data_IF_995367515485
#
_entry.id   IF_995367515485
#
_cell.length_a   1.000
_cell.length_b   1.000
_cell.length_c   1.000
_cell.angle_alpha   90.00
_cell.angle_beta   90.00
_cell.angle_gamma   90.00
#
_symmetry.space_group_name_H-M   'P 1'
#
loop_
_entity.id
_entity.type
_entity.pdbx_description
1 polymer ?
#
# COMPACT_ATOMS: atom_id res chain seq x y z
N UNK A 1 -12.12 -6.84 12.29
CA UNK A 1 -12.42 -6.14 11.27
C UNK A 1 -11.31 -6.05 10.22
N UNK A 2 -10.22 -5.59 11.16
CA UNK A 2 -8.80 -5.71 10.31
C UNK A 2 -8.35 -7.15 9.15
N UNK A 3 -8.32 -8.08 9.85
CA UNK A 3 -8.09 -9.37 9.50
C UNK A 3 -8.98 -9.81 8.36
N UNK A 4 -10.44 -9.13 8.53
CA UNK A 4 -11.44 -9.32 7.29
C UNK A 4 -11.04 -8.12 5.95
N UNK A 5 -10.82 -7.27 6.44
CA UNK A 5 -10.66 -6.75 5.25
C UNK A 5 -8.96 -6.95 4.43
N UNK A 6 -8.29 -7.28 5.27
CA UNK A 6 -6.65 -7.83 4.83
C UNK A 6 -7.05 -8.87 3.80
N UNK A 7 -7.72 -10.19 4.51
CA UNK A 7 -7.72 -11.21 3.62
C UNK A 7 -8.36 -11.18 2.46
N UNK A 8 -9.66 -10.07 2.44
CA UNK A 8 -10.21 -9.72 1.16
C UNK A 8 -9.67 -9.33 0.17
N UNK A 9 -7.90 -8.85 0.20
CA UNK A 9 -6.99 -8.44 -0.57
C UNK A 9 -6.70 -9.90 -1.33
N UNK A 10 -6.38 -9.75 -2.71
CA UNK A 10 -5.85 -10.02 -3.27
C UNK A 10 -4.16 -10.13 -2.95
N UNK A 11 -3.38 -11.35 -3.76
CA UNK A 11 -1.91 -11.60 -2.99
C UNK A 11 -0.93 -10.52 -3.41
N UNK A 12 -1.26 -9.73 -4.87
CA UNK A 12 -0.53 -8.48 -4.82
C UNK A 12 -1.17 -7.25 -4.53
N UNK A 13 -2.53 -7.02 -3.67
CA UNK A 13 -2.61 -6.08 -3.06
C UNK A 13 -2.11 -6.57 -1.36
N UNK A 14 -1.79 -7.53 -1.09
CA UNK A 14 -1.20 -7.78 -0.25
C UNK A 14 0.25 -7.53 0.06
N UNK A 15 0.98 -7.64 -1.11
CA UNK A 15 2.62 -7.16 -0.97
C UNK A 15 2.70 -6.07 -1.35
N UNK A 16 1.72 -5.02 -2.30
CA UNK A 16 2.02 -3.65 -2.01
C UNK A 16 1.70 -2.95 -0.46
N UNK A 17 0.49 -3.59 -0.06
CA UNK A 17 0.54 -2.75 1.31
C UNK A 17 1.44 -3.04 2.45
N UNK A 18 1.88 -4.31 2.48
CA UNK A 18 3.28 -4.77 3.02
C UNK A 18 4.06 -4.19 2.69
N UNK A 19 4.66 -3.77 1.58
CA UNK A 19 5.67 -3.04 0.94
C UNK A 19 5.55 -1.79 1.75
N UNK A 20 4.41 -1.15 1.50
CA UNK A 20 4.31 0.27 1.67
C UNK A 20 4.07 -0.02 3.60
N UNK A 21 3.45 -0.42 4.32
CA UNK A 21 3.86 -1.43 5.97
C UNK A 21 4.98 -0.74 6.26
N UNK A 22 6.21 -1.08 5.57
CA UNK A 22 7.41 -1.34 5.83
C UNK A 22 7.99 -0.14 6.01
N UNK A 23 7.49 1.39 5.61
CA UNK A 23 8.17 2.63 5.67
C UNK A 23 7.63 3.36 6.85
N UNK A 24 7.71 4.42 7.10
CA UNK A 24 7.13 4.90 8.52
C UNK A 24 7.01 6.63 7.79
N UNK A 25 7.43 6.10 5.93
CA UNK A 25 7.13 7.89 6.21
C UNK A 25 6.72 7.92 4.26
N UNK A 26 5.90 8.70 4.05
CA UNK A 26 4.80 8.88 2.78
C UNK A 26 6.02 8.06 1.71
N UNK A 27 5.40 7.04 0.97
CA UNK A 27 6.79 6.34 -0.14
C UNK A 27 5.99 6.65 -1.52
N UNK A 28 7.42 7.26 -2.30
CA UNK A 28 6.77 7.59 -3.81
C UNK A 28 6.53 6.97 -4.82
N UNK A 29 5.40 7.21 -5.19
CA UNK A 29 5.24 6.18 -6.98
C UNK A 29 6.55 5.91 -7.60
N UNK A 30 7.55 6.72 -7.95
CA UNK A 30 8.44 6.00 -8.10
C UNK A 30 9.27 4.78 -7.44
N UNK A 31 9.54 5.03 -6.08
CA UNK A 31 9.80 3.61 -5.75
C UNK A 31 8.69 2.14 -5.45
N UNK A 32 7.62 2.61 -5.79
CA UNK A 32 6.51 1.42 -5.81
C UNK A 32 7.03 1.18 -7.42
N UNK A 33 6.78 2.00 -8.75
CA UNK A 33 7.15 1.23 -9.90
C UNK A 33 8.59 0.97 -9.96
N UNK A 34 8.97 0.86 -9.46
CA UNK A 34 10.33 0.01 -9.15
C UNK A 34 10.65 -1.55 -8.88
N UNK A 35 9.97 -1.39 -7.55
CA UNK A 35 9.58 -2.51 -6.56
C UNK A 35 8.64 -3.40 -7.35
N UNK A 36 7.87 -2.89 -8.01
CA UNK A 36 6.71 -3.66 -9.11
C UNK A 36 6.67 -3.52 -10.27
N UNK A 37 8.07 -3.25 -10.87
CA UNK A 37 8.78 -3.22 -12.01
C UNK A 37 7.90 -4.25 -12.98
N UNK A 38 7.51 -5.32 -13.11
CA UNK A 38 6.99 -6.76 -13.95
C UNK A 38 5.87 -6.38 -14.28
N UNK A 39 5.02 -5.55 -13.12
CA UNK A 39 3.37 -5.49 -13.37
C UNK A 39 3.02 -4.19 -13.42
N UNK A 40 3.44 -3.07 -13.82
CA UNK A 40 3.37 -1.79 -13.34
C UNK A 40 1.81 -1.39 -13.55
N UNK A 41 1.24 -1.87 -14.60
CA UNK A 41 -0.18 -2.37 -15.01
C UNK A 41 -1.10 -2.42 -13.89
N UNK A 42 -0.90 -3.27 -13.10
CA UNK A 42 -1.55 -4.05 -12.25
C UNK A 42 -1.33 -3.27 -11.31
N UNK A 43 0.21 -2.72 -11.00
CA UNK A 43 0.56 -1.62 -9.78
C UNK A 43 -0.55 -0.75 -9.66
N UNK A 44 -0.96 0.22 -10.65
CA UNK A 44 -2.05 1.05 -10.55
C UNK A 44 -3.37 0.56 -9.94
N UNK A 45 -3.88 -0.98 -10.55
CA UNK A 45 -4.94 -1.19 -10.14
C UNK A 45 -5.39 -1.65 -8.62
N UNK A 46 -4.03 -1.99 -7.99
CA UNK A 46 -3.88 -1.99 -6.57
C UNK A 46 -3.73 -1.44 -5.93
N UNK A 47 -3.07 0.11 -6.50
CA UNK A 47 -3.48 1.68 -5.57
C UNK A 47 -4.93 1.98 -5.14
N UNK A 48 -5.29 1.72 -6.79
CA UNK A 48 -6.80 2.09 -6.82
C UNK A 48 -7.57 1.44 -5.85
N UNK A 49 -7.36 0.64 -5.68
CA UNK A 49 -8.54 -0.65 -5.24
C UNK A 49 -8.21 -0.35 -3.39
N UNK A 50 -6.50 -0.63 -2.72
CA UNK A 50 -6.42 -0.18 -1.54
C UNK A 50 -6.98 1.63 -0.97
N UNK A 51 -7.08 2.21 -2.01
CA UNK A 51 -7.12 3.87 -1.82
C UNK A 51 -9.12 4.00 -1.69
N UNK A 52 -9.30 2.99 -2.31
CA UNK A 52 -11.19 2.63 -2.42
C UNK A 52 -11.15 2.23 -0.98
N UNK A 53 -10.60 1.40 -1.02
CA UNK A 53 -11.04 0.45 0.71
C UNK A 53 -10.38 1.34 1.84
N UNK A 54 -9.87 2.67 1.74
CA UNK A 54 -9.17 3.42 3.00
C UNK A 54 -8.47 2.71 3.06
N UNK A 55 -7.30 2.08 2.91
CA UNK A 55 -6.39 1.21 3.50
C UNK A 55 -5.04 2.14 3.28
N UNK A 56 -4.84 3.00 2.02
CA UNK A 56 -4.03 3.49 1.81
C UNK A 56 -4.55 5.39 1.75
N UNK A 57 -3.89 6.29 1.71
CA UNK A 57 -3.94 7.71 1.24
C UNK A 57 -2.67 7.85 0.48
N UNK A 58 -3.18 8.53 -0.47
CA UNK A 58 -2.44 9.23 -2.01
C UNK A 58 -2.30 10.79 -1.66
N UNK A 59 -0.62 11.02 -1.51
CA UNK A 59 -1.05 12.38 -1.63
C UNK A 59 0.10 13.08 -2.28
N UNK A 60 0.05 14.80 -2.46
CA UNK A 60 0.56 15.39 -3.11
C UNK A 60 1.43 16.49 -2.09
N UNK A 61 2.77 15.68 -2.29
CA UNK A 61 3.81 16.75 -1.90
C UNK A 61 5.03 16.90 -2.81
N UNK A 62 5.74 18.30 -2.36
CA UNK A 62 6.42 18.64 -3.11
C UNK A 62 6.66 18.69 -4.58
N UNK A 63 5.14 18.08 -5.11
CA UNK A 63 5.13 17.82 -6.54
C UNK A 63 5.44 16.74 -6.89
N UNK A 64 5.30 15.95 -5.95
CA UNK A 64 5.44 14.15 -5.82
C UNK A 64 4.41 13.59 -5.53
N UNK A 65 3.68 12.62 -5.95
CA UNK A 65 2.28 11.47 -5.93
C UNK A 65 2.96 10.53 -4.83
N UNK A 66 3.10 10.84 -3.12
CA UNK A 66 3.48 9.86 -2.10
C UNK A 66 1.81 8.63 -1.63
N UNK A 67 2.32 8.00 -1.70
CA UNK A 67 1.19 6.72 -0.74
C UNK A 67 1.60 6.92 1.34
N UNK A 68 0.93 6.68 1.87
CA UNK A 68 0.82 6.13 3.27
C UNK A 68 -0.28 5.08 3.66
N UNK A 69 0.20 4.41 4.57
CA UNK A 69 -0.85 3.06 4.78
C UNK A 69 -1.19 3.84 6.07
N UNK A 70 -2.87 3.65 6.31
CA UNK A 70 -3.65 3.71 7.79
C UNK A 70 -2.81 3.52 8.84
N UNK A 71 -2.21 4.16 10.08
CA UNK A 71 -1.71 3.68 10.74
C UNK A 71 -1.45 2.01 11.85
N UNK A 72 -3.34 2.31 12.09
CA UNK A 72 -4.03 1.07 12.38
C UNK A 72 -3.77 0.09 11.95
N UNK A 73 -3.85 -0.04 10.32
CA UNK A 73 -3.62 -0.96 9.11
C UNK A 73 -2.33 -1.51 8.91
N UNK A 74 -1.50 -0.24 9.32
CA UNK A 74 0.32 -0.66 9.31
C UNK A 74 0.55 -1.33 10.29
N UNK A 75 0.10 -0.93 11.78
CA UNK A 75 0.26 -1.93 13.12
C UNK A 75 0.20 -3.10 12.59
N UNK A 76 -1.32 -3.45 11.89
CA UNK A 76 -1.89 -4.80 12.24
C UNK A 76 -1.16 -5.73 11.12
N UNK A 77 -0.50 -5.27 10.04
CA UNK A 77 0.34 -6.04 8.74
C UNK A 77 1.32 -6.53 9.52
N UNK A 78 2.37 -5.42 10.01
CA UNK A 78 3.55 -5.41 10.87
C UNK A 78 3.32 -6.52 11.85
N UNK A 79 2.82 -6.47 12.60
CA UNK A 79 1.99 -7.76 14.03
C UNK A 79 1.77 -9.08 13.79
N UNK A 80 0.90 -9.54 12.32
CA UNK A 80 0.67 -10.45 11.69
C UNK A 80 1.36 -11.00 11.09
N UNK A 81 2.70 -10.16 10.34
CA UNK A 81 3.77 -11.17 9.60
C UNK A 81 4.92 -11.57 10.07
N UNK A 82 5.22 -11.90 11.50
CA UNK A 82 5.80 -13.12 12.27
C UNK A 82 5.42 -14.12 12.46
#
# INVERSE_FOLDING_TARGET
ILQQQYQRLSELEKEAIAFLSSYHQPLPLSQLLEQFSDTPNQLFKVLLSLERRGLIEKQNLDNEIVFTVDPVMQNYILSCCD
#
